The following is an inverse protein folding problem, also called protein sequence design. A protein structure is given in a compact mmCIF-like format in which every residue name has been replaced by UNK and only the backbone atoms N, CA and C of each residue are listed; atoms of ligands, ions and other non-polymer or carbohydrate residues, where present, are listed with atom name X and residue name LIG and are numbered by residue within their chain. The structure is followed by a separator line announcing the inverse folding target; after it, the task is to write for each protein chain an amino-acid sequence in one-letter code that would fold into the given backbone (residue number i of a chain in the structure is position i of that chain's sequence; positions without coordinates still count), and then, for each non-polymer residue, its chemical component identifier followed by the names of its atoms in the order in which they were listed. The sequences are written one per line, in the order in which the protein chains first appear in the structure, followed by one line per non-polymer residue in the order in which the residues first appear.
data_IF_950008843181
#
_entry.id   IF_950008843181
#
_cell.length_a   1.000
_cell.length_b   1.000
_cell.length_c   1.000
_cell.angle_alpha   90.00
_cell.angle_beta   90.00
_cell.angle_gamma   90.00
#
_symmetry.space_group_name_H-M   'P 1'
#
loop_
_entity.id
_entity.type
_entity.pdbx_description
1 polymer ?
#
# COMPACT_ATOMS: atom_id res chain seq x y z
N UNK A 1 -6.16 7.97 -9.82
CA UNK A 1 -5.20 7.78 -9.11
C UNK A 1 -4.55 6.94 -8.82
N UNK A 2 -3.31 6.48 -8.60
CA UNK A 2 -2.28 5.30 -8.32
C UNK A 2 -1.56 5.61 -7.41
N UNK A 3 -1.80 4.52 -6.59
CA UNK A 3 -1.26 4.48 -5.04
C UNK A 3 0.54 3.64 -5.34
N UNK A 4 1.72 4.09 -5.71
CA UNK A 4 2.91 3.98 -5.77
C UNK A 4 3.50 4.31 -4.57
N UNK A 5 4.53 3.56 -3.89
CA UNK A 5 5.24 3.80 -3.20
C UNK A 5 6.67 3.98 -3.74
N UNK A 6 7.68 4.72 -3.44
CA UNK A 6 9.17 5.10 -3.28
C UNK A 6 9.52 3.95 -2.68
N UNK A 7 10.81 3.58 -3.64
CA UNK A 7 11.98 2.44 -3.02
C UNK A 7 13.08 3.15 -3.91
N UNK A 8 13.78 1.96 -3.22
CA UNK A 8 15.69 2.45 -3.63
C UNK A 8 16.24 1.02 -3.83
N UNK A 9 16.78 0.51 -4.86
CA UNK A 9 17.21 -0.18 -5.50
C UNK A 9 19.04 -0.34 -5.04
N UNK A 10 19.39 -0.67 -4.95
CA UNK A 10 20.88 -0.87 -4.44
C UNK A 10 21.82 -2.36 -4.65
N UNK A 11 22.45 -1.75 -5.83
CA UNK A 11 23.67 -3.24 -6.39
C UNK A 11 24.22 -4.20 -5.11
N UNK A 12 23.88 -5.52 -5.43
CA UNK A 12 24.83 -5.96 -4.12
C UNK A 12 26.40 -7.28 -4.84
N UNK A 13 27.35 -6.64 -3.95
CA UNK A 13 28.47 -7.55 -4.74
C UNK A 13 28.24 -9.04 -4.36
N UNK A 14 28.79 -10.29 -4.82
CA UNK A 14 28.80 -9.95 -6.46
C UNK A 14 28.25 -9.91 -7.14
N UNK A 15 26.54 -10.08 -7.02
CA UNK A 15 25.60 -9.76 -8.33
C UNK A 15 24.86 -9.94 -7.32
N UNK A 16 23.53 -9.21 -7.79
CA UNK A 16 22.03 -9.13 -7.21
C UNK A 16 22.11 -7.58 -7.15
N UNK A 17 20.27 -7.43 -6.42
CA UNK A 17 19.49 -6.40 -6.66
C UNK A 17 18.98 -6.17 -4.98
N UNK A 18 19.05 -5.80 -4.27
CA UNK A 18 18.46 -5.18 -3.02
C UNK A 18 17.48 -4.06 -3.10
N UNK A 19 16.48 -4.39 -2.26
CA UNK A 19 15.46 -3.08 -2.47
C UNK A 19 14.92 -2.97 -1.47
N UNK A 20 14.40 -1.56 -0.80
CA UNK A 20 14.26 -1.31 0.72
C UNK A 20 12.71 -0.40 -0.07
N UNK A 21 12.01 -0.44 0.76
CA UNK A 21 10.62 0.94 1.02
C UNK A 21 10.69 2.25 1.50
N UNK A 22 10.68 3.18 1.39
CA UNK A 22 11.14 4.30 2.04
C UNK A 22 10.19 4.85 3.12
N UNK A 23 8.26 4.32 3.53
CA UNK A 23 7.43 4.65 3.63
C UNK A 23 6.99 3.12 4.73
N UNK A 24 7.82 1.91 4.15
CA UNK A 24 6.90 0.86 4.74
C UNK A 24 8.70 -0.14 4.89
N UNK A 25 9.36 0.31 6.13
CA UNK A 25 10.48 -0.06 6.33
C UNK A 25 10.53 -1.32 6.80
N UNK A 26 9.69 -2.17 7.32
CA UNK A 26 9.52 -3.65 7.07
C UNK A 26 9.43 -4.08 5.68
N UNK A 27 9.17 -3.64 4.54
CA UNK A 27 9.40 -4.02 2.98
C UNK A 27 10.50 -3.85 2.42
N UNK A 28 11.13 -4.81 2.73
CA UNK A 28 12.54 -5.08 1.88
C UNK A 28 12.44 -6.29 0.89
N UNK A 29 13.26 -6.86 0.03
CA UNK A 29 13.65 -7.40 -0.84
C UNK A 29 15.06 -8.14 -2.00
N UNK A 30 15.09 -8.80 -2.25
CA UNK A 30 16.41 -8.65 -3.15
C UNK A 30 15.90 -10.08 -4.24
N UNK A 31 16.73 -9.82 -5.23
CA UNK A 31 16.83 -10.65 -6.42
C UNK A 31 18.05 -10.69 -7.28
N UNK A 32 18.14 -11.92 -8.20
CA UNK A 32 19.83 -11.74 -8.82
C UNK A 32 19.46 -11.40 -9.76
N UNK A 33 18.54 -10.62 -10.73
CA UNK A 33 18.36 -9.73 -11.52
C UNK A 33 17.62 -8.71 -11.32
N UNK A 34 17.50 -7.61 -11.91
CA UNK A 34 16.76 -6.32 -12.42
C UNK A 34 15.28 -6.61 -11.80
N UNK A 35 14.76 -7.28 -12.75
CA UNK A 35 13.35 -8.01 -13.09
C UNK A 35 13.00 -8.84 -12.01
N UNK A 36 13.73 -9.62 -11.51
CA UNK A 36 13.19 -10.74 -10.92
C UNK A 36 13.60 -9.67 -9.11
N UNK A 37 13.98 -8.27 -8.71
CA UNK A 37 14.09 -7.67 -7.41
C UNK A 37 12.82 -7.26 -8.08
N UNK A 38 12.18 -6.15 -8.88
CA UNK A 38 11.36 -5.27 -8.98
C UNK A 38 10.19 -6.27 -8.89
N UNK A 39 9.63 -7.62 -9.19
CA UNK A 39 9.05 -8.44 -9.15
C UNK A 39 8.77 -9.27 -7.94
N UNK A 40 9.42 -9.19 -6.87
CA UNK A 40 9.52 -9.62 -5.59
C UNK A 40 9.32 -7.79 -4.96
N UNK A 41 9.84 -7.27 -5.31
CA UNK A 41 9.35 -5.66 -4.86
C UNK A 41 7.78 -5.33 -4.57
N UNK A 42 7.24 -5.83 -5.54
CA UNK A 42 5.69 -5.44 -5.77
C UNK A 42 5.09 -6.72 -5.25
N UNK A 43 5.15 -7.65 -4.91
CA UNK A 43 4.97 -8.62 -4.02
C UNK A 43 4.91 -8.86 -2.44
N UNK A 44 6.29 -8.34 -1.96
CA UNK A 44 6.75 -8.00 -0.58
C UNK A 44 5.60 -6.71 -0.19
N UNK A 45 5.38 -5.93 -1.18
CA UNK A 45 4.87 -4.39 -0.84
C UNK A 45 3.13 -4.68 -0.75
N UNK A 46 2.79 -5.96 -1.65
CA UNK A 46 1.52 -6.73 -1.56
C UNK A 46 0.92 -7.41 -0.43
N UNK A 47 2.15 -8.15 0.26
CA UNK A 47 1.89 -9.10 1.07
C UNK A 47 1.52 -7.89 2.40
N UNK A 48 2.68 -6.59 2.60
CA UNK A 48 2.84 -6.60 4.01
C UNK A 48 1.52 -5.46 3.99
N UNK A 49 1.00 -4.54 3.03
CA UNK A 49 -0.17 -3.74 3.09
C UNK A 49 -1.49 -4.49 3.30
N UNK A 50 -1.23 -6.02 2.39
CA UNK A 50 -2.70 -6.62 2.36
C UNK A 50 -2.61 -7.04 3.80
N UNK A 51 -1.36 -7.40 4.68
CA UNK A 51 -1.44 -8.11 5.97
C UNK A 51 -1.99 -6.56 7.24
N UNK A 52 -1.36 -5.38 6.81
CA UNK A 52 -1.44 -4.38 8.02
C UNK A 52 -3.13 -3.79 7.52
N UNK A 53 -3.52 -3.86 6.54
CA UNK A 53 -4.97 -4.18 6.50
C UNK A 53 -5.79 -5.58 6.51
N UNK A 54 -5.53 -6.59 6.85
CA UNK A 54 -6.23 -7.54 7.58
C UNK A 54 -5.97 -7.38 9.00
N UNK A 55 -5.11 -7.12 9.39
CA UNK A 55 -4.94 -6.25 10.92
C UNK A 55 -5.45 -5.11 11.43
N UNK A 56 -6.13 -4.45 10.53
CA UNK A 56 -6.48 -3.19 11.20
C UNK A 56 -5.42 -1.92 11.15
N UNK A 57 -4.00 -2.62 11.04
CA UNK A 57 -3.17 -1.55 11.52
C UNK A 57 -3.10 -0.26 10.59
N UNK A 58 -2.33 0.54 10.89
CA UNK A 58 -2.59 1.90 10.31
C UNK A 58 -1.48 1.57 8.78
N UNK A 59 -1.64 2.58 7.70
CA UNK A 59 -1.09 2.13 6.09
C UNK A 59 -0.22 3.23 6.38
N UNK A 60 0.79 3.82 6.22
CA UNK A 60 1.74 4.61 5.33
C UNK A 60 1.14 5.27 4.67
N UNK A 61 0.95 6.72 4.13
CA UNK A 61 1.03 7.15 2.91
C UNK A 61 1.83 6.93 2.38
N UNK A 62 2.20 7.01 0.58
CA UNK A 62 3.44 6.73 -0.07
C UNK A 62 4.03 8.23 0.12
N UNK A 63 5.22 8.62 -0.30
CA UNK A 63 5.96 9.87 -0.17
C UNK A 63 5.68 10.00 -1.94
N UNK A 64 5.93 11.22 -2.36
CA UNK A 64 6.14 11.78 -3.46
C UNK A 64 7.08 12.25 -3.85
N UNK A 65 7.54 12.79 -4.93
CA UNK A 65 8.50 13.61 -5.58
C UNK A 65 9.96 12.91 -5.09
N UNK A 66 10.08 11.75 -4.34
CA UNK A 66 11.27 11.67 -3.70
C UNK A 66 12.47 11.41 -5.03
N UNK A 67 13.20 12.00 -4.62
CA UNK A 67 14.86 12.13 -5.00
C UNK A 67 15.07 10.62 -5.54
N UNK A 68 15.26 9.88 -6.60
CA UNK A 68 16.71 8.56 -7.17
C UNK A 68 15.36 7.31 -6.44
N UNK A 69 14.15 7.80 -5.88
CA UNK A 69 13.75 6.94 -5.73
C UNK A 69 12.70 6.48 -6.96
N UNK A 70 12.55 5.15 -7.18
CA UNK A 70 11.29 4.24 -7.98
C UNK A 70 10.82 4.08 -7.37
N UNK A 71 9.01 4.36 -7.83
CA UNK A 71 7.64 3.44 -7.46
C UNK A 71 7.22 2.60 -7.70
N UNK A 72 6.49 1.52 -6.91
CA UNK A 72 6.55 0.26 -7.41
C UNK A 72 4.78 0.84 -6.27
N UNK A 73 3.77 -0.37 -7.28
CA UNK A 73 2.29 -0.19 -7.20
C UNK A 73 2.64 -1.54 -6.24
N UNK A 74 1.77 -1.72 -5.82
CA UNK A 74 1.20 -3.14 -5.56
C UNK A 74 0.25 -3.50 -6.01
N UNK A 75 -0.49 -5.53 -6.26
CA UNK A 75 -1.50 -5.70 -7.26
C UNK A 75 -2.79 -4.78 -6.79
N UNK A 76 -3.15 -5.13 -8.07
CA UNK A 76 -4.23 -4.33 -8.75
C UNK A 76 -5.46 -4.45 -7.40
N UNK A 77 -5.57 -5.56 -6.72
CA UNK A 77 -6.75 -5.52 -5.86
C UNK A 77 -6.09 -4.71 -4.56
N UNK A 78 -5.09 -4.74 -4.21
CA UNK A 78 -4.63 -4.02 -2.93
C UNK A 78 -4.44 -2.54 -3.41
N UNK A 79 -4.11 -2.01 -4.57
CA UNK A 79 -4.25 -0.74 -4.61
C UNK A 79 -5.63 -0.29 -4.92
N UNK A 80 -6.56 -0.54 -4.96
CA UNK A 80 -7.94 -0.38 -4.91
C UNK A 80 -8.60 -0.34 -3.55
N UNK A 81 -7.83 -1.61 -2.64
CA UNK A 81 -8.39 -1.20 -1.76
C UNK A 81 -7.69 -0.26 -0.97
N UNK A 82 -5.97 0.36 -1.02
CA UNK A 82 -5.95 1.50 -0.54
C UNK A 82 -6.78 2.66 -1.16
N UNK A 83 -6.96 2.95 -2.66
CA UNK A 83 -7.69 3.62 -2.96
C UNK A 83 -8.62 4.33 -2.34
N UNK A 84 -9.60 3.08 -1.80
CA UNK A 84 -10.73 3.46 -0.83
C UNK A 84 -10.30 3.92 0.27
N UNK A 85 -9.45 3.29 1.09
CA UNK A 85 -9.44 3.65 2.29
C UNK A 85 -8.77 4.91 2.89
N UNK A 86 -7.71 5.48 1.87
CA UNK A 86 -7.19 6.60 1.55
C UNK A 86 -8.17 7.90 1.18
N UNK A 87 -9.13 7.18 0.44
CA UNK A 87 -10.63 8.10 0.01
C UNK A 87 -11.38 8.29 1.09
N UNK A 88 -11.45 7.51 1.69
CA UNK A 88 -12.17 7.92 3.12
C UNK A 88 -11.81 8.38 4.40
N UNK A 89 -10.42 8.12 4.09
CA UNK A 89 -9.33 9.02 5.66
C UNK A 89 -9.54 10.27 5.12
N UNK A 90 -9.89 10.93 4.34
CA UNK A 90 -9.89 12.47 3.69
C UNK A 90 -11.06 12.76 4.16
N UNK A 91 -10.50 13.91 5.51
CA UNK A 91 -11.87 14.55 6.25
C UNK A 91 -12.40 15.33 4.60
N UNK A 92 -13.42 15.69 4.67
CA UNK A 92 -14.42 16.86 3.69
C UNK A 92 -13.68 17.81 4.64
N UNK A 93 -12.78 18.95 3.92
CA UNK A 93 -12.32 20.00 4.41
C UNK A 93 -11.59 19.72 5.61
N UNK A 94 -10.42 21.13 5.75
CA UNK A 94 -9.74 21.09 6.80
C UNK A 94 -8.35 20.78 6.67
N UNK A 95 -7.14 21.17 6.39
CA UNK A 95 -6.30 21.17 7.06
C UNK A 95 -4.81 20.48 7.93
N UNK A 96 -4.14 20.40 7.87
CA UNK A 96 -2.62 19.99 8.86
C UNK A 96 -3.49 19.73 10.17
N UNK A 97 -2.86 18.03 10.81
CA UNK A 97 -2.56 17.80 11.99
C UNK A 97 -2.66 16.17 11.54
N UNK A 98 -1.75 16.03 12.26
CA UNK A 98 -0.71 14.50 12.57
C UNK A 98 -1.29 14.63 14.03
N UNK A 99 -2.58 14.30 14.37
CA UNK A 99 -3.36 13.37 16.00
C UNK A 99 -3.33 12.34 15.57
N UNK A 100 -2.59 11.52 15.91
CA UNK A 100 -2.42 10.06 17.07
C UNK A 100 -3.66 10.32 17.54
N UNK A 101 -5.12 9.27 16.91
CA UNK A 101 -6.19 8.74 17.34
C UNK A 101 -5.93 7.70 18.41
N UNK A 102 -5.94 7.86 19.62
CA UNK A 102 -5.57 7.14 20.84
C UNK A 102 -6.87 5.69 20.64
N UNK A 103 -6.48 4.59 21.42
CA UNK A 103 -7.14 3.71 21.92
C UNK A 103 -8.56 3.13 21.44
N UNK A 104 -9.16 2.50 20.52
CA UNK A 104 -9.98 1.97 20.69
C UNK A 104 -9.56 0.42 21.83
N UNK A 105 -10.46 0.73 23.43
CA UNK A 105 -11.06 -0.26 24.22
C UNK A 105 -10.86 -1.82 23.38
N UNK A 106 -9.73 -2.45 23.97
CA UNK A 106 -9.75 -4.08 24.39
C UNK A 106 -10.90 -4.65 24.52
N UNK A 107 -11.57 -5.26 23.44
CA UNK A 107 -12.16 -6.17 23.12
C UNK A 107 -11.66 -7.10 22.22
N UNK A 108 -10.51 -8.12 22.60
CA UNK A 108 -10.00 -9.23 21.88
C UNK A 108 -11.01 -10.60 21.74
N UNK A 109 -12.31 -10.28 21.38
CA UNK A 109 -12.94 -11.14 20.65
C UNK A 109 -13.02 -10.95 19.03
N UNK A 110 -12.64 -12.44 18.54
CA UNK A 110 -13.27 -12.57 16.92
C UNK A 110 -11.97 -12.43 16.48
N UNK A 111 -11.09 -13.28 15.58
CA UNK A 111 -10.17 -13.61 14.13
C UNK A 111 -11.70 -12.85 13.34
N UNK A 112 -11.53 -11.21 13.07
CA UNK A 112 -11.90 -11.03 12.18
C UNK A 112 -11.52 -10.93 10.57
N UNK A 113 -11.41 -12.45 10.13
CA UNK A 113 -10.80 -12.89 8.78
C UNK A 113 -11.44 -11.27 8.05
N UNK A 114 -10.82 -10.14 8.14
CA UNK A 114 -11.22 -8.95 6.72
C UNK A 114 -10.70 -9.38 5.93
N UNK A 115 -12.20 -10.30 5.05
CA UNK A 115 -11.84 -10.87 3.80
C UNK A 115 -11.77 -9.56 3.08
N UNK A 116 -10.39 -9.61 2.20
CA UNK A 116 -10.49 -8.82 1.36
C UNK A 116 -11.42 -8.35 0.17
N UNK A 117 -11.97 -7.29 -0.12
CA UNK A 117 -12.98 -7.02 -0.66
C UNK A 117 -12.88 -7.65 -1.85
N UNK A 118 -14.01 -8.02 -2.13
CA UNK A 118 -14.02 -8.16 -3.99
C UNK A 118 -14.40 -6.92 -4.59
N UNK A 119 -13.92 -7.09 -6.29
CA UNK A 119 -13.85 -5.79 -7.00
C UNK A 119 -15.49 -5.35 -7.09
N UNK A 120 -16.56 -6.38 -7.22
CA UNK A 120 -17.71 -5.76 -6.82
C UNK A 120 -18.32 -4.57 -5.50
N UNK A 121 -17.26 -5.23 -4.55
CA UNK A 121 -17.33 -4.11 -3.52
C UNK A 121 -16.75 -3.01 -3.56
N UNK A 122 -15.86 -3.27 -3.97
CA UNK A 122 -14.66 -2.20 -4.30
C UNK A 122 -15.21 -0.96 -4.81
N UNK A 123 -15.88 -1.39 -6.15
CA UNK A 123 -16.51 -0.46 -6.95
C UNK A 123 -17.90 0.41 -6.84
N UNK A 124 -18.70 -0.50 -5.72
CA UNK A 124 -19.80 -0.04 -5.25
C UNK A 124 -19.24 1.37 -4.20
N UNK A 125 -17.98 0.63 -3.16
CA UNK A 125 -17.16 1.80 -2.40
C UNK A 125 -16.94 3.59 -3.29
N UNK A 126 -16.40 2.58 -4.24
CA UNK A 126 -16.24 3.97 -5.35
C UNK A 126 -16.70 4.52 -6.12
N UNK A 127 -18.25 4.21 -6.25
CA UNK A 127 -19.56 4.96 -6.64
C UNK A 127 -19.67 6.04 -5.65
N UNK A 128 -20.50 5.41 -4.00
CA UNK A 128 -21.03 6.16 -2.85
C UNK A 128 -19.72 7.17 -3.00
N UNK A 129 -18.17 7.32 -2.97
CA UNK A 129 -17.31 8.47 -3.16
C UNK A 129 -17.12 9.45 -4.41
N UNK A 130 -18.54 8.86 -5.41
CA UNK A 130 -18.08 9.78 -6.16
C UNK A 130 -17.05 9.71 -7.16
N UNK A 131 -16.06 8.78 -7.57
CA UNK A 131 -15.42 7.99 -7.99
C UNK A 131 -16.01 7.00 -8.87
N UNK A 132 -14.81 6.62 -10.03
CA UNK A 132 -15.10 5.24 -10.79
C UNK A 132 -13.57 4.84 -10.51
N UNK A 133 -13.64 3.54 -10.72
CA UNK A 133 -12.72 2.28 -10.30
C UNK A 133 -12.52 1.58 -11.77
N UNK A 134 -11.28 2.44 -12.41
CA UNK A 134 -10.99 1.98 -14.14
C UNK A 134 -9.75 0.95 -13.40
N UNK A 135 -9.49 0.21 -14.64
CA UNK A 135 -8.65 -0.58 -14.72
C UNK A 135 -7.74 0.11 -15.77
N UNK A 136 -6.05 -0.34 -16.37
CA UNK A 136 -5.72 0.14 -17.56
C UNK A 136 -4.47 -0.90 -16.94
N UNK A 137 -4.36 -1.28 -18.38
CA UNK A 137 -2.74 -1.60 -19.16
C UNK A 137 -1.76 -0.16 -19.36
N UNK A 138 -0.34 -0.49 -18.82
CA UNK A 138 0.19 0.39 -18.81
C UNK A 138 1.70 -0.46 -19.35
#
# INVERSE_FOLDING_TARGET
MDIRYPAIMESQEPAGFFIRFLDVEEAFTEGSTREEALQNAAEVLTALLGWRMDQGLEIPQPSQDVKEAFYVAPDAKTQAALLLRFAMERPVGTSRGHQSRKTLSSTRDHAVQQHRPSLRQLEKAAARLGKRLVLSFD
#
